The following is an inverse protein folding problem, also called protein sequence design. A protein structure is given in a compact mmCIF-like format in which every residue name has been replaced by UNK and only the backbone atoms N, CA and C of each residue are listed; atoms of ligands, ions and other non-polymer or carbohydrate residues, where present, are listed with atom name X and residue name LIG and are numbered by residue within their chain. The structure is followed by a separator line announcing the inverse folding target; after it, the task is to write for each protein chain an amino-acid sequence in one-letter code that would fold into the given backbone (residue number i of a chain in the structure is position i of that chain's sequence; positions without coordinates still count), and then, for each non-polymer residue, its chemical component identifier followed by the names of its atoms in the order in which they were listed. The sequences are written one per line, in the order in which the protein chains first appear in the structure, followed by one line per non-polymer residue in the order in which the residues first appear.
data_IF_180589654602
#
_entry.id   IF_180589654602
#
_cell.length_a   1.000
_cell.length_b   1.000
_cell.length_c   1.000
_cell.angle_alpha   90.00
_cell.angle_beta   90.00
_cell.angle_gamma   90.00
#
_symmetry.space_group_name_H-M   'P 1'
#
loop_
_entity.id
_entity.type
_entity.pdbx_description
1 polymer ?
#
# COMPACT_ATOMS: atom_id res chain seq x y z
N UNK A 1 7.32 13.35 -11.69
CA UNK A 1 5.96 12.11 -11.99
C UNK A 1 7.53 10.98 -11.94
N UNK A 2 6.65 10.01 -10.96
CA UNK A 2 7.45 8.98 -11.16
C UNK A 2 7.68 8.06 -12.48
N UNK A 3 9.20 7.78 -12.87
CA UNK A 3 9.16 7.01 -14.26
C UNK A 3 10.12 6.35 -13.63
N UNK A 4 9.68 4.97 -14.08
CA UNK A 4 10.43 3.47 -13.68
C UNK A 4 11.48 3.13 -14.38
N UNK A 5 11.45 3.58 -15.76
CA UNK A 5 12.70 3.50 -16.55
C UNK A 5 13.56 4.38 -16.30
N UNK A 6 13.61 5.46 -15.85
CA UNK A 6 14.63 6.79 -15.02
C UNK A 6 15.80 5.93 -14.27
N UNK A 7 14.42 5.28 -13.09
CA UNK A 7 14.89 4.86 -12.06
C UNK A 7 15.71 3.75 -12.12
N UNK A 8 15.32 2.56 -13.25
CA UNK A 8 16.14 1.30 -14.13
C UNK A 8 17.75 1.76 -14.42
N UNK A 9 16.85 3.18 -15.28
CA UNK A 9 18.82 3.78 -15.79
C UNK A 9 19.91 4.09 -15.20
N UNK A 10 19.16 4.99 -13.72
CA UNK A 10 19.71 5.46 -12.60
C UNK A 10 20.61 4.43 -11.98
N UNK A 11 19.83 2.94 -11.64
CA UNK A 11 20.19 1.84 -11.06
C UNK A 11 21.71 1.11 -12.13
N UNK A 12 21.38 1.26 -12.90
CA UNK A 12 22.29 0.30 -14.23
C UNK A 12 23.34 1.51 -14.29
N UNK A 13 23.15 2.46 -14.02
CA UNK A 13 24.31 3.61 -14.09
C UNK A 13 25.21 3.93 -12.85
N UNK A 14 24.76 2.91 -11.81
CA UNK A 14 25.33 2.47 -10.30
C UNK A 14 25.22 4.44 -9.35
N UNK A 15 24.53 5.22 -10.16
CA UNK A 15 24.31 6.48 -9.39
C UNK A 15 23.47 6.24 -7.88
N UNK A 16 23.55 7.04 -7.18
CA UNK A 16 23.20 7.35 -5.56
C UNK A 16 21.80 7.28 -6.03
N UNK A 17 20.86 6.67 -5.62
CA UNK A 17 19.30 6.68 -5.80
C UNK A 17 18.96 7.66 -4.34
N UNK A 18 17.87 8.44 -4.68
CA UNK A 18 17.40 9.12 -3.82
C UNK A 18 15.98 8.01 -3.65
N UNK A 19 15.69 7.55 -2.42
CA UNK A 19 14.77 6.28 -2.39
C UNK A 19 13.69 6.71 -1.94
N UNK A 20 13.65 7.77 -1.45
CA UNK A 20 12.52 8.77 -1.16
C UNK A 20 11.85 9.37 -2.10
N UNK A 21 12.77 10.27 -2.84
CA UNK A 21 12.46 10.76 -4.60
C UNK A 21 12.37 10.02 -5.27
N UNK A 22 13.06 8.88 -5.78
CA UNK A 22 12.81 8.38 -7.03
C UNK A 22 11.77 7.18 -6.68
N UNK A 23 11.71 6.54 -5.70
CA UNK A 23 10.44 5.17 -5.26
C UNK A 23 9.25 5.84 -4.20
N UNK A 24 9.09 6.97 -4.16
CA UNK A 24 8.75 7.63 -2.70
C UNK A 24 8.50 6.42 -1.46
N UNK A 25 9.89 6.00 -1.32
CA UNK A 25 9.66 4.79 -0.28
C UNK A 25 9.84 5.60 1.07
N UNK A 26 8.14 5.76 1.50
CA UNK A 26 8.14 6.04 3.08
C UNK A 26 7.69 4.89 3.91
N UNK A 27 9.03 4.29 4.86
CA UNK A 27 8.40 2.82 5.67
C UNK A 27 7.55 3.83 6.93
N UNK A 28 6.08 2.64 6.96
CA UNK A 28 4.95 2.66 7.54
C UNK A 28 4.99 2.76 9.09
N UNK A 29 4.64 3.68 10.06
CA UNK A 29 5.34 3.49 11.18
C UNK A 29 4.88 2.55 11.69
N UNK A 30 5.07 1.44 13.03
CA UNK A 30 4.77 0.32 13.38
C UNK A 30 3.54 0.43 13.70
N UNK A 31 3.47 1.27 14.60
CA UNK A 31 2.02 2.24 15.51
C UNK A 31 0.92 2.46 14.37
N UNK A 32 1.09 2.97 13.22
CA UNK A 32 0.43 3.05 12.06
C UNK A 32 -0.23 1.76 11.25
N UNK A 33 0.65 0.79 11.33
CA UNK A 33 0.59 -0.64 10.77
C UNK A 33 0.03 -1.27 11.59
N UNK A 34 0.31 -1.42 12.85
CA UNK A 34 -1.01 -2.47 13.58
C UNK A 34 -2.21 -2.10 13.79
N UNK A 35 -2.57 -0.10 13.67
CA UNK A 35 -3.62 0.55 13.72
C UNK A 35 -4.36 -0.19 12.14
N UNK A 36 -3.81 -0.01 11.31
CA UNK A 36 -4.41 -0.47 9.75
C UNK A 36 -5.29 -1.77 9.37
N UNK A 37 -4.19 -2.74 10.10
CA UNK A 37 -4.26 -3.65 10.50
C UNK A 37 -5.74 -3.96 11.49
N UNK A 38 -6.09 -3.10 12.52
CA UNK A 38 -6.65 -3.37 13.16
C UNK A 38 -7.98 -2.70 12.32
N UNK A 39 -8.07 -1.95 11.93
CA UNK A 39 -9.31 -1.01 10.58
C UNK A 39 -9.70 -2.11 9.93
N UNK A 40 -8.70 -3.25 9.21
CA UNK A 40 -9.19 -4.26 8.43
C UNK A 40 -10.29 -5.55 8.95
N UNK A 41 -10.13 -5.38 10.54
CA UNK A 41 -11.00 -6.38 11.47
C UNK A 41 -9.95 -7.28 12.20
N UNK A 42 -8.41 -7.11 11.87
CA UNK A 42 -7.46 -7.80 12.42
C UNK A 42 -7.36 -8.87 11.20
N UNK A 43 -6.22 -9.67 11.49
CA UNK A 43 -6.08 -10.94 10.33
C UNK A 43 -6.39 -12.10 11.32
N UNK A 44 -7.17 -13.37 10.23
CA UNK A 44 -7.47 -14.71 10.42
C UNK A 44 -6.40 -15.69 9.81
N UNK A 45 -6.25 -16.96 10.27
CA UNK A 45 -5.68 -17.76 9.64
C UNK A 45 -6.01 -18.35 8.38
N UNK A 46 -7.53 -18.26 8.11
CA UNK A 46 -8.11 -18.24 7.00
C UNK A 46 -8.19 -17.32 6.03
N UNK A 47 -7.50 -16.22 6.41
CA UNK A 47 -7.85 -15.28 5.47
C UNK A 47 -6.36 -15.32 4.01
N UNK A 48 -6.91 -14.81 2.87
CA UNK A 48 -6.40 -14.47 2.22
C UNK A 48 -5.67 -13.36 1.87
N UNK A 49 -4.33 -12.54 2.24
CA UNK A 49 -3.90 -11.56 2.17
C UNK A 49 -3.12 -11.13 0.93
N UNK A 50 -2.95 -10.10 0.62
CA UNK A 50 -2.53 -9.11 0.17
C UNK A 50 -1.95 -8.19 0.40
N UNK A 51 -0.81 -7.49 0.25
CA UNK A 51 0.03 -6.39 0.63
C UNK A 51 0.36 -5.87 -0.73
N UNK A 52 -0.14 -5.09 -1.89
CA UNK A 52 0.25 -4.78 -3.30
C UNK A 52 1.60 -3.62 -3.16
N UNK A 53 2.19 -3.27 -2.01
CA UNK A 53 3.58 -2.39 -1.79
C UNK A 53 4.55 -2.78 -1.38
N UNK A 54 4.89 -3.86 -0.69
CA UNK A 54 5.53 -4.50 0.32
C UNK A 54 6.54 -3.53 0.99
N UNK A 55 7.19 -2.90 0.17
CA UNK A 55 8.79 -2.15 1.12
C UNK A 55 9.81 -3.05 1.24
N UNK A 56 9.86 -2.68 2.89
CA UNK A 56 10.53 -3.38 3.37
C UNK A 56 9.95 -4.30 4.60
N UNK A 57 8.50 -4.43 4.09
CA UNK A 57 7.55 -5.06 5.11
C UNK A 57 7.49 -4.85 6.01
N UNK A 58 6.88 -3.50 6.59
CA UNK A 58 6.24 -2.80 8.04
C UNK A 58 4.94 -3.17 7.78
N UNK A 59 3.90 -3.44 6.92
CA UNK A 59 2.83 -3.65 6.95
C UNK A 59 2.48 -5.26 6.93
N UNK A 60 3.71 -6.08 6.80
CA UNK A 60 3.81 -7.47 7.15
C UNK A 60 4.56 -7.92 7.71
N UNK A 61 5.38 -7.15 8.21
CA UNK A 61 5.46 -7.62 10.24
C UNK A 61 4.35 -7.25 11.53
N UNK A 62 3.10 -6.26 10.94
CA UNK A 62 2.05 -6.00 11.36
C UNK A 62 1.38 -7.11 11.14
N UNK A 63 1.00 -7.54 10.16
CA UNK A 63 0.05 -8.33 9.93
C UNK A 63 0.65 -9.91 10.40
N UNK A 64 1.95 -10.05 10.39
CA UNK A 64 2.33 -11.48 10.96
C UNK A 64 2.27 -11.02 12.75
N UNK A 65 2.18 -9.94 13.41
CA UNK A 65 1.98 -9.47 14.70
C UNK A 65 0.61 -9.99 15.07
N UNK A 66 -0.73 -9.48 13.90
CA UNK A 66 -1.91 -10.10 14.42
C UNK A 66 -1.93 -11.80 14.35
N UNK A 67 -1.46 -12.83 12.73
CA UNK A 67 -1.60 -14.39 12.61
C UNK A 67 -0.11 -14.13 12.24
N UNK A 68 0.94 -14.85 13.00
CA UNK A 68 2.05 -15.21 12.55
C UNK A 68 1.59 -16.56 11.74
N UNK A 69 0.85 -17.04 11.19
CA UNK A 69 1.02 -18.43 10.18
C UNK A 69 0.51 -17.81 9.47
N UNK A 70 0.12 -16.74 8.99
CA UNK A 70 -1.30 -16.26 7.64
C UNK A 70 0.12 -15.87 6.51
N UNK A 71 -0.03 -16.30 5.43
CA UNK A 71 0.47 -16.04 4.42
C UNK A 71 0.58 -14.96 3.58
N UNK A 72 1.34 -13.94 3.51
CA UNK A 72 0.96 -12.61 2.71
C UNK A 72 1.23 -12.94 1.49
N UNK A 73 1.01 -12.50 0.29
CA UNK A 73 1.21 -12.64 -0.80
C UNK A 73 1.71 -10.81 -1.23
N UNK A 74 2.58 -10.68 -2.18
CA UNK A 74 3.12 -9.31 -1.87
C UNK A 74 3.64 -8.92 -3.22
N UNK A 75 3.37 -7.88 -3.53
CA UNK A 75 4.40 -7.28 -4.99
C UNK A 75 5.31 -5.70 -4.60
N UNK A 76 6.66 -5.66 -5.50
CA UNK A 76 7.62 -4.78 -4.59
C UNK A 76 8.30 -4.13 -5.36
N UNK A 77 8.45 -3.13 -5.97
CA UNK A 77 8.91 -2.70 -7.37
C UNK A 77 10.30 -2.65 -7.07
N UNK A 78 11.30 -2.06 -6.04
CA UNK A 78 12.76 -2.55 -5.63
C UNK A 78 13.48 -3.36 -5.32
N UNK A 79 14.14 -3.99 -6.65
CA UNK A 79 15.54 -5.48 -6.41
C UNK A 79 15.18 -5.35 -4.87
N UNK A 80 16.30 -4.42 -4.17
CA UNK A 80 16.58 -4.44 -2.81
C UNK A 80 15.77 -4.98 -2.00
N UNK A 81 14.76 -4.10 -2.17
CA UNK A 81 13.34 -4.19 -1.09
C UNK A 81 12.67 -5.57 -1.18
N UNK A 82 12.71 -6.41 -2.60
CA UNK A 82 12.38 -8.10 -2.66
C UNK A 82 13.52 -9.04 -2.20
N UNK A 83 14.50 -8.98 -2.47
CA UNK A 83 16.22 -9.66 -1.88
C UNK A 83 15.62 -9.83 -0.15
N UNK A 84 15.08 -8.69 0.25
CA UNK A 84 14.95 -9.06 1.86
C UNK A 84 13.38 -9.54 2.20
N UNK A 85 12.56 -9.06 0.98
CA UNK A 85 11.28 -10.03 1.65
C UNK A 85 11.29 -11.62 1.48
N UNK A 86 12.27 -12.24 0.44
CA UNK A 86 12.54 -13.87 0.36
C UNK A 86 13.17 -13.99 1.58
N UNK A 87 13.52 -13.50 2.12
CA UNK A 87 14.30 -13.76 3.88
C UNK A 87 12.98 -13.67 4.38
N UNK A 88 11.57 -13.24 4.70
CA UNK A 88 10.95 -13.43 5.68
C UNK A 88 10.01 -14.88 5.47
N UNK A 89 9.73 -15.21 6.17
CA UNK A 89 8.97 -16.13 6.54
C UNK A 89 7.31 -16.16 5.90
N UNK A 90 6.46 -16.72 5.54
CA UNK A 90 5.04 -16.72 5.28
C UNK A 90 4.77 -15.88 4.35
N UNK A 91 6.03 -15.06 3.59
CA UNK A 91 5.96 -14.33 2.34
C UNK A 91 6.06 -14.86 1.19
N UNK A 92 4.85 -14.42 0.18
CA UNK A 92 5.15 -15.33 -1.36
C UNK A 92 5.10 -13.49 -2.53
N UNK A 93 6.64 -13.35 -2.30
CA UNK A 93 6.59 -12.20 -3.57
C UNK A 93 5.94 -12.80 -4.91
N UNK A 94 4.87 -12.11 -5.50
CA UNK A 94 4.53 -12.57 -6.84
C UNK A 94 4.97 -11.96 -7.97
N UNK A 95 5.22 -10.49 -8.17
CA UNK A 95 5.74 -10.01 -9.07
C UNK A 95 6.24 -8.46 -8.79
N UNK A 96 6.82 -8.22 -9.34
CA UNK A 96 7.18 -6.33 -9.37
C UNK A 96 5.99 -5.22 -9.22
N UNK A 97 5.50 -5.27 -10.35
CA UNK A 97 4.29 -4.06 -10.28
C UNK A 97 3.10 -5.17 -10.23
N UNK A 98 2.22 -4.67 -9.33
CA UNK A 98 0.88 -4.79 -9.23
C UNK A 98 -0.33 -4.04 -9.98
N UNK A 99 0.52 -3.19 -10.81
CA UNK A 99 -0.46 -2.33 -11.65
C UNK A 99 -0.61 -2.67 -12.92
N UNK A 100 0.45 -3.89 -13.00
CA UNK A 100 0.48 -4.26 -14.32
C UNK A 100 -0.25 -5.87 -14.29
N UNK A 101 0.11 -6.47 -13.44
CA UNK A 101 -0.15 -8.21 -13.40
C UNK A 101 -0.61 -8.37 -11.62
N UNK A 102 -1.90 -7.52 -11.65
CA UNK A 102 -2.18 -8.23 -10.29
C UNK A 102 -3.23 -9.26 -10.79
N UNK A 103 -2.50 -10.16 -10.08
CA UNK A 103 -3.68 -12.00 -10.33
C UNK A 103 -4.37 -12.16 -8.79
N UNK A 104 -5.13 -12.98 -8.66
CA UNK A 104 -5.80 -13.61 -7.44
C UNK A 104 -7.14 -12.70 -6.92
N UNK A 105 -7.67 -13.29 -5.99
CA UNK A 105 -8.49 -12.38 -4.61
C UNK A 105 -8.59 -12.73 -3.42
N UNK A 106 -8.87 -11.45 -2.43
CA UNK A 106 -8.17 -11.57 -1.44
C UNK A 106 -9.52 -10.84 -0.62
N UNK A 107 -9.34 -11.97 0.64
CA UNK A 107 -10.22 -11.67 1.66
C UNK A 107 -9.51 -10.30 2.60
N UNK A 108 -8.28 -10.10 2.63
CA UNK A 108 -8.11 -8.68 3.38
C UNK A 108 -6.40 -8.29 2.07
N UNK A 109 -6.56 -6.44 1.73
CA UNK A 109 -5.47 -6.24 1.47
C UNK A 109 -5.54 -4.78 2.43
N UNK A 110 -3.86 -5.15 2.83
CA UNK A 110 -3.23 -3.73 3.82
C UNK A 110 -2.65 -3.58 2.60
N UNK A 111 -2.45 -1.75 2.50
CA UNK A 111 -1.46 -1.14 1.86
C UNK A 111 -1.01 0.11 1.76
N UNK A 112 0.18 0.89 1.72
CA UNK A 112 0.35 2.13 1.28
C UNK A 112 1.37 2.40 0.33
N UNK A 113 0.31 2.57 -0.95
CA UNK A 113 0.88 2.73 -1.92
C UNK A 113 1.73 3.80 -2.15
N UNK A 114 2.06 4.10 -3.68
CA UNK A 114 3.33 4.98 -3.78
C UNK A 114 1.69 6.48 -4.04
N UNK A 115 1.88 7.73 -3.61
CA UNK A 115 1.14 8.63 -3.41
C UNK A 115 1.11 10.17 -4.62
N UNK A 116 2.27 9.94 -5.34
CA UNK A 116 2.58 10.46 -6.73
C UNK A 116 2.02 10.63 -7.94
N UNK A 117 1.19 11.44 -8.61
CA UNK A 117 0.44 11.75 -9.28
C UNK A 117 -1.26 11.16 -9.40
N UNK A 118 -1.75 11.33 -8.07
CA UNK A 118 -3.03 9.94 -7.36
C UNK A 118 -2.28 8.69 -7.46
N UNK A 119 -1.30 8.19 -7.55
CA UNK A 119 -1.43 6.51 -7.76
C UNK A 119 -2.05 5.77 -6.79
N UNK A 120 -1.98 6.91 -5.52
CA UNK A 120 -2.59 6.06 -4.65
C UNK A 120 -4.40 5.48 -4.54
N UNK A 121 -4.73 6.30 -5.25
CA UNK A 121 -6.25 6.31 -5.39
C UNK A 121 -6.38 5.52 -6.81
N UNK A 122 -5.80 5.41 -7.74
CA UNK A 122 -5.57 4.35 -9.17
C UNK A 122 -5.31 3.03 -8.33
N UNK A 123 -4.48 2.58 -6.63
CA UNK A 123 -4.00 1.11 -6.53
C UNK A 123 -5.47 1.01 -5.76
N UNK A 124 -6.24 2.27 -4.72
CA UNK A 124 -7.17 1.75 -4.01
C UNK A 124 -8.56 1.11 -4.83
N UNK A 125 -8.29 1.56 -6.34
CA UNK A 125 -9.56 1.04 -7.70
C UNK A 125 -8.92 -0.53 -7.69
N UNK A 126 -7.50 -0.52 -7.61
CA UNK A 126 -7.03 -1.89 -8.31
C UNK A 126 -7.15 -2.83 -7.34
N UNK A 127 -6.74 -2.72 -5.73
CA UNK A 127 -7.02 -3.16 -4.85
C UNK A 127 -8.34 -3.87 -4.85
N UNK A 128 -9.44 -2.73 -4.73
CA UNK A 128 -11.01 -3.13 -4.79
C UNK A 128 -11.54 -4.26 -6.06
N UNK A 129 -11.05 -4.20 -6.71
CA UNK A 129 -11.40 -4.91 -7.56
C UNK A 129 -10.84 -6.15 -7.32
N UNK A 130 -9.86 -6.84 -6.83
CA UNK A 130 -9.20 -8.05 -6.08
C UNK A 130 -9.45 -8.68 -4.75
N UNK A 131 -10.55 -7.58 -4.27
CA UNK A 131 -11.29 -7.96 -3.24
C UNK A 131 -12.28 -8.83 -3.30
N UNK A 132 -12.92 -10.16 -2.41
CA UNK A 132 -13.58 -10.85 -2.26
C UNK A 132 -14.84 -10.20 -1.64
N UNK A 133 -15.78 -10.65 -2.24
CA UNK A 133 -17.08 -10.71 -1.51
C UNK A 133 -17.23 -10.60 -0.15
N UNK A 134 -17.37 -9.53 1.05
CA UNK A 134 -17.30 -9.94 2.19
C UNK A 134 -15.71 -9.36 2.73
N UNK A 135 -14.98 -9.10 1.68
CA UNK A 135 -13.70 -9.23 1.97
C UNK A 135 -13.21 -7.57 2.11
N UNK A 136 -12.18 -7.30 3.09
CA UNK A 136 -11.71 -5.88 3.79
C UNK A 136 -10.54 -5.37 2.74
N UNK A 137 -10.65 -4.20 2.36
CA UNK A 137 -9.19 -3.40 1.72
C UNK A 137 -8.87 -2.07 2.90
N UNK A 138 -7.95 -1.81 3.14
CA UNK A 138 -7.56 -0.89 4.44
C UNK A 138 -6.01 -0.28 3.59
N UNK A 139 -6.34 0.66 3.03
CA UNK A 139 -5.38 1.43 2.58
C UNK A 139 -4.93 3.18 3.31
N UNK A 140 -3.30 3.60 3.22
CA UNK A 140 -3.22 4.16 3.14
C UNK A 140 -3.16 5.26 1.90
N UNK A 141 -3.47 6.44 2.00
CA UNK A 141 -3.63 7.51 0.85
C UNK A 141 -3.21 8.85 1.42
N UNK A 142 -2.70 9.42 0.28
CA UNK A 142 -2.60 11.28 0.67
C UNK A 142 -3.82 12.06 0.72
N UNK A 143 -3.82 13.18 1.31
CA UNK A 143 -5.40 13.86 1.82
C UNK A 143 -5.58 14.62 0.69
N UNK A 144 -4.45 14.75 -0.73
CA UNK A 144 -4.62 15.34 -1.68
C UNK A 144 -6.28 15.06 -2.77
N UNK A 145 -6.46 13.97 -2.28
CA UNK A 145 -7.71 14.01 -3.82
C UNK A 145 -8.73 14.15 -2.54
N UNK A 146 -8.87 14.62 -1.52
CA UNK A 146 -10.07 14.72 -0.61
C UNK A 146 -10.39 16.43 -0.84
N UNK A 147 -9.52 17.33 -1.54
CA UNK A 147 -9.70 18.30 -1.43
C UNK A 147 -9.65 19.10 -2.98
N UNK A 148 -8.54 18.35 -3.63
CA UNK A 148 -8.09 18.82 -5.27
C UNK A 148 -9.77 18.66 -6.14
N UNK A 149 -9.65 19.44 -7.43
CA UNK A 149 -10.43 19.81 -8.05
C UNK A 149 -10.24 19.23 -9.53
N UNK A 150 -9.23 17.89 -9.49
CA UNK A 150 -8.93 16.93 -10.34
C UNK A 150 -9.56 16.25 -10.97
N UNK A 151 -10.25 16.01 -12.12
CA UNK A 151 -11.66 14.91 -12.45
C UNK A 151 -11.23 13.76 -11.49
N UNK A 152 -9.89 12.81 -11.71
CA UNK A 152 -9.76 11.72 -11.24
C UNK A 152 -9.67 11.72 -9.79
N UNK A 153 -9.72 12.71 -8.60
CA UNK A 153 -10.15 13.00 -7.64
C UNK A 153 -11.28 13.22 -7.04
N UNK A 154 -12.22 14.21 -8.14
CA UNK A 154 -13.85 14.07 -7.60
C UNK A 154 -14.30 12.78 -8.09
N UNK A 155 -13.82 12.37 -9.34
CA UNK A 155 -14.15 10.68 -9.66
C UNK A 155 -14.11 9.22 -8.40
N UNK A 156 -13.19 9.62 -7.90
CA UNK A 156 -12.75 9.02 -6.75
C UNK A 156 -13.55 9.10 -5.68
N UNK A 157 -13.40 10.47 -5.22
CA UNK A 157 -14.57 10.63 -4.02
C UNK A 157 -15.85 10.07 -4.42
N UNK A 158 -16.90 10.82 -5.65
CA UNK A 158 -18.25 9.70 -6.09
C UNK A 158 -17.94 8.21 -5.63
N UNK A 159 -17.16 7.64 -5.96
CA UNK A 159 -16.83 6.06 -6.29
C UNK A 159 -16.71 5.23 -5.01
N UNK A 160 -15.63 6.36 -4.22
CA UNK A 160 -15.74 5.90 -2.59
C UNK A 160 -17.20 5.94 -1.46
N UNK A 161 -18.09 7.14 -1.78
CA UNK A 161 -19.19 6.94 -1.49
C UNK A 161 -20.40 5.94 -1.84
N UNK A 162 -20.12 5.61 -3.40
CA UNK A 162 -20.81 4.26 -3.94
C UNK A 162 -20.39 3.15 -3.19
N UNK A 163 -19.26 2.53 -2.89
CA UNK A 163 -18.45 1.45 -2.44
C UNK A 163 -18.96 1.89 -0.72
N UNK A 164 -19.53 3.04 0.11
CA UNK A 164 -19.01 3.37 1.41
C UNK A 164 -18.10 2.88 2.20
N UNK A 165 -17.09 3.29 1.41
CA UNK A 165 -15.85 3.62 2.09
C UNK A 165 -15.55 4.96 2.85
N UNK A 166 -14.88 4.10 4.28
CA UNK A 166 -15.16 4.69 5.43
C UNK A 166 -13.60 5.36 5.20
N UNK A 167 -13.06 6.66 5.71
CA UNK A 167 -12.32 7.26 5.60
C UNK A 167 -11.85 7.74 7.20
N UNK A 168 -10.21 7.84 7.73
CA UNK A 168 -9.63 8.34 8.67
C UNK A 168 -8.61 9.26 8.77
N UNK A 169 -8.40 10.44 9.44
CA UNK A 169 -7.65 11.16 9.00
C UNK A 169 -6.29 10.45 10.55
N UNK A 170 -5.19 10.48 9.54
CA UNK A 170 -4.04 10.21 10.28
C UNK A 170 -3.26 11.78 10.64
N UNK A 171 -2.93 11.77 11.73
CA UNK A 171 -2.21 13.09 12.44
C UNK A 171 -0.82 13.07 11.51
N UNK A 172 -1.20 14.84 11.41
CA UNK A 172 0.13 15.61 10.97
C UNK A 172 1.27 15.18 11.36
N UNK A 173 2.18 14.37 10.93
CA UNK A 173 3.43 13.98 11.91
C UNK A 173 3.75 12.74 12.30
N UNK A 174 2.64 11.65 12.44
CA UNK A 174 2.99 10.66 12.61
C UNK A 174 3.99 9.99 11.58
N UNK A 175 4.38 10.07 10.04
CA UNK A 175 5.05 9.88 9.43
C UNK A 175 6.60 10.80 9.58
N UNK A 176 6.97 11.50 10.54
CA UNK A 176 7.87 12.14 10.55
C UNK A 176 8.98 11.52 10.44
N UNK A 177 9.28 10.21 11.05
CA UNK A 177 10.70 9.54 10.98
C UNK A 177 10.47 8.82 10.38
N UNK A 178 9.78 8.62 9.84
CA UNK A 178 9.51 8.09 7.72
C UNK A 178 9.72 9.46 6.53
N UNK A 179 10.64 10.41 7.53
CA UNK A 179 10.79 11.20 6.28
C UNK A 179 10.12 12.36 5.49
N UNK A 180 8.81 11.77 6.06
CA UNK A 180 7.53 13.33 5.18
C UNK A 180 6.85 13.74 6.41
N UNK A 181 6.31 15.28 5.69
CA UNK A 181 5.53 15.60 6.84
C UNK A 181 4.16 15.53 6.11
N UNK A 182 3.88 14.88 4.86
CA UNK A 182 2.67 15.09 4.06
C UNK A 182 1.40 13.83 4.85
N UNK A 183 0.23 15.20 5.28
CA UNK A 183 -0.75 14.67 5.94
C UNK A 183 -1.35 13.30 5.08
N UNK A 184 -1.87 12.28 5.73
CA UNK A 184 -2.58 11.11 4.95
C UNK A 184 -3.73 10.90 5.31
N UNK A 185 -4.00 9.81 4.91
CA UNK A 185 -5.80 9.32 5.59
C UNK A 185 -5.60 7.55 5.58
N UNK A 186 -6.57 7.01 5.94
CA UNK A 186 -6.63 5.90 5.53
C UNK A 186 -7.81 5.75 5.51
N UNK A 187 -8.04 5.04 3.72
CA UNK A 187 -9.28 4.81 3.55
C UNK A 187 -9.78 2.81 3.76
N UNK A 188 -10.99 2.50 4.20
CA UNK A 188 -11.25 1.14 4.57
C UNK A 188 -12.72 1.63 3.95
N UNK A 189 -12.31 -0.18 3.12
CA UNK A 189 -13.29 -0.79 2.45
C UNK A 189 -13.71 -1.74 2.25
N UNK A 190 -14.99 -2.27 2.57
CA UNK A 190 -16.03 -3.65 2.75
C UNK A 190 -16.30 -3.97 1.21
N UNK A 191 -15.97 -4.93 0.01
CA UNK A 191 -16.94 -5.34 -0.54
C UNK A 191 -17.90 -6.46 -0.21
#
# INVERSE_FOLDING_TARGET
PFNPERVFSILKEGKRCDLQKDFQFFETPADIADWLVMLAGGIHETDTVLEPSAGRGALIKAIHRSCPSVTVECYELMPENREFLHTLDNVILLDEDFTKDSVGHYTKIIANPPFSDNQDIDHVRLMYERLEEGGILAAITSQHWKFASEKKCVDFREWLEEVHGEVFEIGAGEFKESGTTVSTMAVVIKK
#
